data_IF_404789329057
#
_entry.id   IF_404789329057
#
_cell.length_a   1.000
_cell.length_b   1.000
_cell.length_c   1.000
_cell.angle_alpha   90.00
_cell.angle_beta   90.00
_cell.angle_gamma   90.00
#
_symmetry.space_group_name_H-M   'P 1'
#
loop_
_entity.id
_entity.type
_entity.pdbx_description
1 polymer ?
#
# COMPACT_ATOMS: atom_id res chain seq x y z
N UNK A 1 20.70 4.15 -5.52
CA UNK A 1 19.42 5.11 -4.81
C UNK A 1 18.86 4.18 -3.81
N UNK A 2 18.23 2.70 -4.34
CA UNK A 2 17.45 2.09 -3.06
C UNK A 2 18.57 1.79 -1.86
N UNK A 3 19.81 1.28 -1.84
CA UNK A 3 20.40 1.27 -0.92
C UNK A 3 20.94 2.51 0.34
N UNK A 4 20.42 3.46 -0.15
CA UNK A 4 20.50 4.89 0.74
C UNK A 4 18.96 4.96 1.43
N UNK A 5 17.83 4.44 0.79
CA UNK A 5 16.52 4.95 1.13
C UNK A 5 16.27 3.88 2.69
N UNK A 6 15.96 4.48 4.27
CA UNK A 6 15.68 4.04 5.21
C UNK A 6 14.47 4.89 5.51
N UNK A 7 13.97 5.44 4.97
CA UNK A 7 12.45 6.32 5.39
C UNK A 7 11.99 6.92 4.10
N UNK A 8 10.88 7.00 4.21
CA UNK A 8 10.00 8.07 2.61
C UNK A 8 10.34 9.04 2.99
N UNK A 9 11.02 10.02 3.66
CA UNK A 9 11.76 11.27 3.99
C UNK A 9 13.09 11.39 3.19
N UNK A 10 13.63 10.46 2.80
CA UNK A 10 15.06 9.99 1.92
C UNK A 10 14.28 10.14 0.38
N UNK A 11 12.81 9.20 0.21
CA UNK A 11 12.65 9.53 -1.64
C UNK A 11 11.97 10.68 -1.42
N UNK A 12 11.68 11.66 -0.72
CA UNK A 12 10.80 12.81 -1.14
C UNK A 12 12.28 13.91 -1.29
N UNK A 13 13.52 13.63 -1.14
CA UNK A 13 14.31 14.55 -1.28
C UNK A 13 14.85 14.28 -3.15
N UNK A 14 14.24 13.28 -3.41
CA UNK A 14 14.43 12.98 -5.04
C UNK A 14 14.47 14.12 -5.85
N UNK A 15 14.86 14.21 -7.00
CA UNK A 15 13.92 15.10 -8.37
C UNK A 15 12.91 13.70 -8.42
N UNK A 16 11.72 14.92 -9.59
CA UNK A 16 10.84 13.98 -9.98
C UNK A 16 11.48 12.89 -11.59
N UNK A 17 12.48 13.21 -12.56
CA UNK A 17 13.49 12.89 -12.92
C UNK A 17 14.54 11.38 -12.51
N UNK A 18 14.45 11.71 -11.01
CA UNK A 18 15.09 10.15 -10.41
C UNK A 18 14.70 8.70 -10.22
N UNK A 19 13.17 9.39 -9.96
CA UNK A 19 11.86 8.42 -9.43
C UNK A 19 11.84 7.13 -10.89
N UNK A 20 11.85 7.47 -12.08
CA UNK A 20 12.28 6.00 -13.01
C UNK A 20 13.41 5.29 -12.92
N UNK A 21 15.04 5.76 -12.28
CA UNK A 21 15.91 4.83 -11.71
C UNK A 21 15.52 4.48 -10.68
N UNK A 22 15.38 4.54 -9.65
CA UNK A 22 14.41 4.19 -8.56
C UNK A 22 13.68 3.24 -8.48
N UNK A 23 12.75 3.24 -9.45
CA UNK A 23 11.40 2.01 -9.94
C UNK A 23 12.60 1.11 -10.49
N UNK A 24 13.24 1.31 -11.05
CA UNK A 24 14.08 0.00 -11.91
C UNK A 24 14.90 -1.00 -10.64
N UNK A 25 15.07 0.17 -9.54
CA UNK A 25 16.51 -0.52 -8.78
C UNK A 25 15.13 -1.25 -7.76
N UNK A 26 14.03 -0.77 -7.46
CA UNK A 26 13.24 -1.47 -6.64
C UNK A 26 12.51 -2.58 -7.23
N UNK A 27 12.43 -2.94 -8.44
CA UNK A 27 11.90 -3.44 -9.44
C UNK A 27 12.95 -4.69 -9.47
N UNK A 28 14.65 -4.55 -9.33
CA UNK A 28 15.04 -5.60 -9.34
C UNK A 28 15.27 -6.32 -8.43
N UNK A 29 15.33 -5.26 -7.00
CA UNK A 29 15.49 -5.75 -5.63
C UNK A 29 14.06 -6.73 -5.09
N UNK A 30 12.80 -6.53 -5.43
CA UNK A 30 11.92 -7.28 -5.44
C UNK A 30 12.24 -8.40 -6.05
N UNK A 31 12.39 -8.71 -7.21
CA UNK A 31 12.61 -9.79 -8.07
C UNK A 31 13.99 -10.64 -6.85
N UNK A 32 15.15 -10.11 -7.18
CA UNK A 32 15.97 -11.13 -6.03
C UNK A 32 15.57 -11.26 -4.83
N UNK A 33 15.12 -10.53 -3.90
CA UNK A 33 14.69 -10.68 -2.65
C UNK A 33 13.49 -11.97 -2.58
N UNK A 34 12.23 -11.83 -3.25
CA UNK A 34 11.69 -13.12 -3.51
C UNK A 34 11.85 -14.08 -4.27
N UNK A 35 12.79 -13.94 -4.97
CA UNK A 35 13.19 -15.38 -5.45
C UNK A 35 13.92 -16.54 -4.36
N UNK A 36 14.61 -15.58 -3.22
CA UNK A 36 14.75 -16.58 -2.22
C UNK A 36 14.17 -17.16 -1.45
N UNK A 37 12.74 -16.08 -0.95
CA UNK A 37 12.04 -16.06 0.21
C UNK A 37 11.04 -16.90 -0.25
N UNK A 38 10.36 -16.45 -1.51
CA UNK A 38 9.01 -17.06 -2.54
C UNK A 38 8.57 -15.71 -1.67
N UNK A 39 6.86 -15.78 -2.26
CA UNK A 39 5.98 -15.09 -1.64
C UNK A 39 4.95 -14.53 -3.01
N UNK A 40 4.56 -12.93 -3.17
CA UNK A 40 3.80 -12.63 -4.03
C UNK A 40 4.48 -11.75 -4.94
N UNK A 41 4.82 -12.59 -6.06
CA UNK A 41 5.86 -11.60 -7.16
C UNK A 41 5.21 -10.77 -7.95
N UNK A 42 4.35 -11.01 -8.54
CA UNK A 42 3.68 -10.07 -9.56
C UNK A 42 2.56 -9.29 -9.45
N UNK A 43 2.15 -9.40 -8.15
CA UNK A 43 1.25 -8.03 -7.54
C UNK A 43 1.96 -7.30 -6.96
N UNK A 44 3.55 -7.41 -6.34
CA UNK A 44 4.45 -6.28 -6.07
C UNK A 44 5.38 -6.09 -7.44
N UNK A 45 5.32 -6.41 -8.53
CA UNK A 45 6.13 -5.54 -9.40
C UNK A 45 5.31 -4.58 -10.21
N UNK A 46 3.91 -5.04 -9.90
CA UNK A 46 2.34 -3.86 -10.63
C UNK A 46 2.19 -2.93 -9.53
N UNK A 47 2.88 -2.79 -8.71
CA UNK A 47 2.72 -1.51 -7.40
C UNK A 47 4.20 -0.74 -7.06
N UNK A 48 5.34 -1.09 -7.78
CA UNK A 48 6.17 -0.62 -7.57
C UNK A 48 6.02 1.35 -8.15
N UNK A 49 5.73 1.23 -8.93
CA UNK A 49 5.13 2.88 -9.05
C UNK A 49 4.40 3.36 -8.50
N UNK A 50 3.77 3.22 -8.04
CA UNK A 50 2.56 3.43 -7.58
C UNK A 50 2.68 3.71 -5.70
N UNK A 51 3.41 2.55 -5.15
CA UNK A 51 4.26 2.68 -4.18
C UNK A 51 5.12 4.03 -3.75
N UNK A 52 5.96 4.11 -4.97
CA UNK A 52 6.76 5.13 -5.42
C UNK A 52 5.99 6.74 -4.84
N UNK A 53 5.18 6.30 -6.07
CA UNK A 53 4.42 8.05 -6.42
C UNK A 53 3.55 8.10 -4.68
N UNK A 54 2.86 7.63 -3.92
CA UNK A 54 2.68 7.41 -2.69
C UNK A 54 3.44 7.83 -1.93
N UNK A 55 4.11 7.44 -1.51
CA UNK A 55 5.91 7.93 -0.32
C UNK A 55 5.86 8.83 -1.16
N UNK A 56 6.26 9.36 -1.90
CA UNK A 56 7.01 10.43 -2.77
C UNK A 56 5.76 11.59 -2.63
N UNK A 57 4.70 11.59 -1.90
CA UNK A 57 3.37 12.53 -2.18
C UNK A 57 2.72 12.71 -1.10
N UNK A 58 2.26 11.60 -0.16
CA UNK A 58 1.80 11.51 1.43
C UNK A 58 2.86 11.95 2.38
N UNK A 59 3.08 12.34 3.21
CA UNK A 59 3.44 12.65 4.52
C UNK A 59 3.31 12.04 5.28
N UNK A 60 3.50 10.01 4.88
CA UNK A 60 3.54 9.20 5.73
C UNK A 60 4.23 9.03 6.76
N UNK A 61 4.53 8.71 8.47
CA UNK A 61 3.16 8.12 8.55
C UNK A 61 2.25 8.72 8.95
N UNK A 62 2.45 10.34 9.14
CA UNK A 62 1.21 11.37 9.07
C UNK A 62 -0.07 10.80 8.50
N UNK A 63 -0.25 10.91 7.09
CA UNK A 63 -0.76 10.48 6.40
C UNK A 63 -0.91 8.67 6.13
N UNK A 64 -1.98 8.11 6.24
CA UNK A 64 -2.44 6.62 6.28
C UNK A 64 -2.59 6.32 4.74
N UNK A 65 -1.83 5.24 4.55
CA UNK A 65 -1.69 4.31 3.90
C UNK A 65 -2.54 3.27 4.04
N UNK A 66 -3.74 2.48 3.37
CA UNK A 66 -4.33 1.14 3.57
C UNK A 66 -4.43 -0.06 2.22
N UNK A 67 -3.47 -1.03 2.46
CA UNK A 67 -3.41 -1.95 1.03
C UNK A 67 -3.79 -2.87 1.61
N UNK A 68 -5.29 -2.48 0.42
CA UNK A 68 -6.28 -4.02 0.54
C UNK A 68 -5.19 -5.35 0.46
N UNK A 69 -6.28 -6.42 1.11
CA UNK A 69 -5.32 -7.74 1.47
C UNK A 69 -4.11 -7.35 1.70
N UNK A 70 -3.12 -6.59 1.17
CA UNK A 70 -1.88 -6.61 1.47
C UNK A 70 -0.51 -6.88 0.82
N UNK A 71 -1.03 -7.92 -0.27
CA UNK A 71 -0.08 -8.85 -1.34
C UNK A 71 0.45 -8.22 -1.90
N UNK A 72 0.60 -7.08 -2.70
CA UNK A 72 0.76 -6.09 -2.84
C UNK A 72 1.80 -4.76 -2.66
N UNK A 73 2.24 -5.01 -1.17
CA UNK A 73 3.10 -3.69 -0.99
C UNK A 73 4.13 -4.03 0.00
N UNK A 74 5.12 -5.21 -0.84
CA UNK A 74 6.86 -4.88 -0.29
C UNK A 74 7.51 -3.75 -1.17
N UNK A 75 6.83 -2.97 -1.72
CA UNK A 75 7.36 -1.93 -2.19
C UNK A 75 7.47 -1.04 -1.03
N UNK A 76 6.20 -1.05 -0.60
CA UNK A 76 6.00 -0.14 0.41
C UNK A 76 6.61 -0.84 1.74
N UNK A 77 6.79 -1.93 2.00
CA UNK A 77 7.70 -2.43 2.99
C UNK A 77 9.39 -1.98 2.83
N UNK A 78 10.11 -1.99 1.41
CA UNK A 78 10.87 -1.86 1.46
C UNK A 78 11.53 -0.15 1.15
N UNK A 79 10.55 0.48 0.67
CA UNK A 79 10.79 2.27 1.25
C UNK A 79 10.52 2.65 2.75
N UNK A 80 9.65 1.53 3.17
CA UNK A 80 9.32 2.67 4.40
C UNK A 80 10.73 1.52 5.98
N UNK A 81 11.80 1.89 5.42
CA UNK A 81 12.94 1.29 6.58
C UNK A 81 12.97 -0.33 6.68
N UNK A 82 12.47 -1.33 5.67
CA UNK A 82 12.44 -2.64 6.35
C UNK A 82 13.12 -3.41 4.63
N UNK A 83 13.95 -2.91 3.88
CA UNK A 83 14.65 -3.81 2.44
C UNK A 83 15.58 -4.35 3.71
N UNK A 84 16.46 -3.91 4.27
CA UNK A 84 17.39 -5.54 4.73
C UNK A 84 16.76 -6.43 5.51
N UNK A 85 15.24 -6.52 5.82
CA UNK A 85 14.88 -7.65 6.45
C UNK A 85 14.00 -8.55 5.59
N UNK A 86 14.17 -7.67 3.94
CA UNK A 86 13.10 -8.48 3.38
C UNK A 86 13.55 -10.16 3.38
N UNK A 87 14.37 -10.27 3.44
CA UNK A 87 15.11 -11.79 3.18
C UNK A 87 14.71 -12.84 4.90
N UNK A 88 13.77 -12.16 5.28
CA UNK A 88 12.94 -12.83 6.45
C UNK A 88 12.11 -13.06 6.26
N UNK A 89 11.32 -12.41 4.63
CA UNK A 89 9.79 -12.41 4.38
C UNK A 89 9.43 -14.12 4.51
N UNK A 90 8.09 -13.89 5.03
CA UNK A 90 7.61 -14.94 5.73
C UNK A 90 7.55 -15.90 6.45
N UNK A 91 9.01 -15.81 6.83
CA UNK A 91 9.65 -16.63 7.97
C UNK A 91 9.29 -16.26 9.37
N UNK A 92 9.33 -17.63 10.19
CA UNK A 92 9.00 -17.67 11.87
C UNK A 92 9.80 -16.83 11.89
N UNK A 93 9.62 -15.49 13.07
CA UNK A 93 10.20 -14.41 13.61
C UNK A 93 10.48 -13.37 13.09
N UNK A 94 9.94 -13.50 11.30
CA UNK A 94 10.44 -12.74 10.63
C UNK A 94 9.17 -11.73 9.76
N UNK A 95 9.59 -10.91 9.00
CA UNK A 95 8.79 -9.87 8.03
C UNK A 95 7.22 -10.85 7.55
N UNK A 96 6.45 -10.20 8.19
CA UNK A 96 4.69 -10.81 7.18
C UNK A 96 4.74 -10.52 6.21
N UNK A 97 4.12 -11.30 5.55
CA UNK A 97 3.69 -11.55 3.75
C UNK A 97 2.52 -10.49 3.60
N UNK A 98 1.97 -9.36 4.83
CA UNK A 98 1.11 -8.03 4.99
C UNK A 98 1.25 -7.47 5.46
N UNK A 99 0.70 -6.00 5.32
CA UNK A 99 1.31 -5.37 6.12
C UNK A 99 0.19 -5.55 8.01
N UNK A 100 1.67 -5.23 8.55
CA UNK A 100 1.14 -5.49 9.92
C UNK A 100 1.06 -4.63 10.94
N UNK A 101 0.11 -4.05 11.61
CA UNK A 101 0.83 -2.87 12.20
C UNK A 101 1.42 -2.61 13.69
N UNK A 102 1.60 -4.05 14.47
CA UNK A 102 3.11 -4.19 15.39
C UNK A 102 4.70 -4.42 14.79
N UNK A 103 4.11 -4.81 13.65
CA UNK A 103 5.40 -4.63 12.24
C UNK A 103 5.94 -3.23 12.06
N UNK A 104 5.46 -1.90 11.27
CA UNK A 104 5.80 -0.92 11.55
C UNK A 104 4.69 0.02 11.39
N UNK A 105 4.71 1.18 11.88
CA UNK A 105 4.14 1.98 12.42
C UNK A 105 3.53 2.74 10.70
N UNK A 106 4.31 2.60 9.46
CA UNK A 106 3.41 2.50 8.51
C UNK A 106 2.55 1.54 7.70
N UNK A 107 2.28 0.66 7.94
CA UNK A 107 1.36 -0.60 8.12
C UNK A 107 0.24 0.26 9.22
N UNK A 108 -0.81 1.17 8.36
CA UNK A 108 -1.83 1.75 9.09
C UNK A 108 -2.94 0.60 9.60
N UNK A 109 -3.59 -0.31 8.86
CA UNK A 109 -3.89 -1.41 8.90
C UNK A 109 -3.98 -2.54 8.98
N UNK A 110 -3.86 -3.54 9.64
CA UNK A 110 -3.74 -4.88 9.47
C UNK A 110 -4.28 -5.99 7.86
N UNK A 111 -3.99 -6.20 7.16
CA UNK A 111 -5.37 -6.65 6.27
C UNK A 111 -4.29 -8.41 5.65
N UNK A 112 -4.82 -8.90 5.24
CA UNK A 112 -4.76 -10.18 4.49
C UNK A 112 -5.77 -10.66 4.10
N UNK A 113 -7.46 -10.47 4.59
CA UNK A 113 -8.84 -10.57 3.71
C UNK A 113 -9.05 -9.10 2.84
N UNK A 114 -9.72 -9.54 1.76
CA UNK A 114 -10.04 -8.60 0.57
C UNK A 114 -11.14 -7.44 1.20
N UNK A 115 -11.03 -6.55 0.84
CA UNK A 115 -12.38 -5.39 0.67
C UNK A 115 -12.54 -4.74 2.02
N UNK A 116 -11.46 -4.95 2.46
CA UNK A 116 -11.55 -4.04 3.63
C UNK A 116 -11.23 -2.76 4.13
N UNK A 117 -10.38 -2.51 3.03
CA UNK A 117 -9.34 -1.47 2.95
C UNK A 117 -10.04 0.27 2.70
N UNK A 118 -11.35 0.64 2.05
CA UNK A 118 -12.29 1.55 1.82
C UNK A 118 -13.05 2.06 3.12
N UNK A 119 -13.08 0.79 4.12
CA UNK A 119 -14.26 1.30 5.18
C UNK A 119 -13.11 1.20 6.40
N UNK A 120 -11.69 0.82 6.46
CA UNK A 120 -10.79 0.98 7.27
C UNK A 120 -10.47 2.73 7.10
N UNK A 121 -9.97 3.26 5.86
CA UNK A 121 -9.47 4.30 5.48
C UNK A 121 -10.67 5.52 5.82
N UNK A 122 -11.47 5.22 5.73
CA UNK A 122 -12.68 6.08 5.91
C UNK A 122 -13.31 5.98 7.18
N UNK A 123 -12.78 5.24 7.59
CA UNK A 123 -13.00 5.76 9.40
C UNK A 123 -11.89 6.56 9.89
N UNK A 124 -10.76 6.71 9.53
CA UNK A 124 -9.37 6.77 9.58
C UNK A 124 -9.74 8.75 9.54
N UNK A 125 -10.32 8.57 8.10
CA UNK A 125 -10.46 9.71 7.57
C UNK A 125 -11.14 10.95 8.28
N UNK A 126 -12.37 10.20 8.49
CA UNK A 126 -13.62 10.63 9.35
C UNK A 126 -13.45 11.23 10.89
N UNK A 127 -12.23 10.41 11.60
CA UNK A 127 -11.49 10.76 12.46
C UNK A 127 -10.92 11.44 12.78
N UNK A 128 -9.82 11.56 11.63
CA UNK A 128 -8.94 12.65 11.62
C UNK A 128 -10.06 14.71 11.43
N UNK A 129 -11.07 14.24 10.45
CA UNK A 129 -11.88 15.02 10.32
C UNK A 129 -12.48 15.73 11.74
N UNK A 130 -13.43 14.62 12.20
CA UNK A 130 -13.65 15.39 14.04
C UNK A 130 -12.60 15.78 14.65
N UNK A 131 -11.70 15.17 14.83
CA UNK A 131 -10.35 16.14 15.49
C UNK A 131 -9.88 17.35 14.88
N UNK A 132 -10.59 17.60 13.98
CA UNK A 132 -9.62 18.81 12.93
C UNK A 132 -8.35 18.69 12.72
N UNK A 133 -8.08 17.15 12.25
CA UNK A 133 -6.64 17.03 11.95
C UNK A 133 -6.90 17.19 10.63
N UNK A 134 -5.24 17.87 9.92
CA UNK A 134 -4.79 17.93 8.45
C UNK A 134 -4.27 16.51 8.04
N UNK A 135 -5.11 15.32 8.33
CA UNK A 135 -4.54 13.96 7.57
C UNK A 135 -4.91 13.85 6.46
N UNK A 136 -4.73 12.92 5.54
CA UNK A 136 -5.32 12.32 4.33
C UNK A 136 -5.23 10.52 4.78
N UNK A 137 -6.63 10.08 4.53
CA UNK A 137 -6.31 8.63 4.34
C UNK A 137 -6.27 8.04 3.00
N UNK A 138 -5.41 7.03 2.75
CA UNK A 138 -5.58 6.24 1.05
C UNK A 138 -5.94 4.80 1.41
N UNK A 139 -7.13 4.68 0.46
CA UNK A 139 -7.20 3.04 0.45
C UNK A 139 -6.90 2.64 -0.80
N UNK A 140 -5.79 1.43 -1.00
CA UNK A 140 -5.33 1.28 -2.16
C UNK A 140 -5.83 -0.39 -2.35
N UNK A 141 -6.81 -0.37 -3.41
CA UNK A 141 -7.46 -1.33 -3.98
C UNK A 141 -7.63 -2.33 -5.45
N UNK A 142 -7.64 -3.44 -4.78
CA UNK A 142 -7.50 -4.41 -6.70
C UNK A 142 -8.55 -4.16 -7.39
N UNK A 143 -9.02 -4.61 -8.61
CA UNK A 143 -10.17 -4.83 -8.92
C UNK A 143 -10.85 -5.75 -8.27
N UNK A 144 -9.99 -6.72 -8.73
CA UNK A 144 -10.86 -8.18 -7.79
C UNK A 144 -11.53 -8.35 -6.43
N UNK A 145 -10.52 -6.95 -5.96
CA UNK A 145 -11.06 -6.73 -4.01
C UNK A 145 -12.48 -5.96 -4.35
N UNK A 146 -12.68 -4.86 -5.09
CA UNK A 146 -13.56 -3.99 -5.54
C UNK A 146 -14.99 -5.04 -5.46
N UNK A 147 -14.87 -5.80 -5.96
CA UNK A 147 -15.91 -6.66 -6.60
C UNK A 147 -17.18 -7.48 -5.68
N UNK A 148 -16.60 -7.40 -3.98
CA UNK A 148 -17.20 -7.59 -2.90
C UNK A 148 -18.03 -6.54 -2.23
N UNK A 149 -19.13 -6.89 -1.47
CA UNK A 149 -19.84 -5.79 -1.37
C UNK A 149 -19.93 -5.18 -0.09
N UNK A 150 -18.85 -5.20 1.20
CA UNK A 150 -18.39 -4.87 1.50
C UNK A 150 -17.58 -2.93 1.01
N UNK A 151 -17.39 -3.02 0.03
CA UNK A 151 -16.26 -2.40 -0.80
C UNK A 151 -17.21 -1.25 -1.45
N UNK A 152 -18.43 -1.89 -1.95
CA UNK A 152 -19.07 -0.93 -1.94
C UNK A 152 -20.25 0.14 -0.72
N UNK A 153 -20.40 -1.03 0.26
CA UNK A 153 -21.00 -0.52 1.57
C UNK A 153 -20.10 0.82 2.05
N UNK A 154 -18.82 0.34 1.95
CA UNK A 154 -17.90 1.56 2.37
C UNK A 154 -17.95 2.72 1.48
N UNK A 155 -17.56 2.48 0.31
CA UNK A 155 -18.09 3.93 -0.35
C UNK A 155 -19.26 4.37 -0.75
N UNK A 156 -20.53 3.73 -0.56
CA UNK A 156 -21.88 4.32 -0.57
C UNK A 156 -21.87 4.86 1.15
N UNK A 157 -21.40 4.54 1.99
CA UNK A 157 -21.50 5.22 3.27
C UNK A 157 -20.21 6.22 3.54
N UNK A 158 -19.22 6.16 2.45
CA UNK A 158 -18.38 7.71 2.10
C UNK A 158 -18.88 8.64 1.72
N UNK A 159 -19.61 8.40 0.41
CA UNK A 159 -20.57 9.29 0.30
C UNK A 159 -21.51 10.66 0.73
N UNK A 160 -21.61 9.60 2.05
CA UNK A 160 -22.69 10.81 3.10
C UNK A 160 -21.96 11.62 3.52
N UNK A 161 -20.51 11.65 3.35
CA UNK A 161 -19.56 12.91 4.35
C UNK A 161 -19.05 14.03 3.52
N UNK A 162 -19.26 15.39 3.29
CA UNK A 162 -18.57 15.60 2.66
C UNK A 162 -17.04 16.50 3.49
N UNK A 163 -16.14 16.91 2.40
CA UNK A 163 -15.31 17.38 2.59
C UNK A 163 -13.96 16.43 3.55
N UNK A 164 -14.56 14.95 3.19
CA UNK A 164 -13.58 14.38 3.81
C UNK A 164 -12.13 13.76 3.39
N UNK A 165 -11.17 13.86 4.23
CA UNK A 165 -10.12 13.53 2.87
C UNK A 165 -9.45 12.39 3.14
N UNK A 166 -10.40 11.50 2.15
CA UNK A 166 -10.31 10.30 1.54
C UNK A 166 -9.59 9.98 0.27
N UNK A 167 -8.54 9.41 -0.48
CA UNK A 167 -8.30 9.27 -1.63
C UNK A 167 -8.48 7.07 -1.65
N UNK A 168 -9.29 6.93 -2.54
CA UNK A 168 -9.59 6.04 -3.08
C UNK A 168 -9.16 5.89 -4.45
N UNK A 169 -7.67 4.33 -4.63
CA UNK A 169 -6.86 4.24 -5.57
C UNK A 169 -7.31 2.62 -5.55
N UNK A 170 -7.90 2.73 -7.09
CA UNK A 170 -8.01 1.14 -7.82
C UNK A 170 -6.60 1.02 -8.18
N UNK A 171 -6.18 -0.12 -8.06
CA UNK A 171 -5.29 -1.05 -8.98
C UNK A 171 -5.78 -1.74 -9.71
N UNK A 172 -6.09 -1.43 -11.01
CA UNK A 172 -7.13 -2.13 -12.10
C UNK A 172 -5.59 -2.86 -12.76
N UNK A 173 -5.84 -4.23 -13.00
CA UNK A 173 -4.94 -4.73 -13.55
C UNK A 173 -6.07 -6.17 -14.09
N UNK A 174 -6.80 -6.40 -14.61
CA UNK A 174 -8.27 -7.19 -14.82
C UNK A 174 -7.97 -8.66 -14.34
N UNK A 175 -7.31 -8.73 -13.06
CA UNK A 175 -6.78 -9.90 -11.81
C UNK A 175 -7.10 -9.82 -10.60
N UNK A 176 -8.06 -10.22 -10.30
CA UNK A 176 -7.90 -11.23 -9.19
C UNK A 176 -6.98 -12.16 -8.85
N UNK A 177 -6.69 -13.32 -8.55
CA UNK A 177 -5.86 -14.52 -8.31
C UNK A 177 -5.85 -15.15 -10.48
N UNK A 178 -7.04 -15.30 -10.53
CA UNK A 178 -7.69 -15.45 -12.15
C UNK A 178 -8.06 -14.44 -12.73
N UNK A 179 -8.20 -14.17 -13.88
CA UNK A 179 -8.96 -12.87 -14.49
C UNK A 179 -10.27 -12.44 -13.88
N UNK A 180 -10.29 -11.06 -13.66
CA UNK A 180 -11.17 -10.72 -13.10
C UNK A 180 -12.59 -10.86 -13.43
N UNK A 181 -13.75 -10.87 -12.76
CA UNK A 181 -15.46 -11.53 -12.66
C UNK A 181 -16.20 -10.22 -12.61
N UNK A 182 -17.15 -9.88 -13.10
CA UNK A 182 -17.95 -8.99 -12.79
C UNK A 182 -17.99 -7.90 -13.53
N UNK A 183 -19.19 -7.41 -14.05
CA UNK A 183 -19.53 -6.22 -14.86
C UNK A 183 -18.52 -4.97 -14.57
N UNK A 184 -17.85 -4.75 -13.54
CA UNK A 184 -17.46 -3.55 -13.20
C UNK A 184 -15.92 -4.36 -13.45
#
# INVERSE_FOLDING_TARGET
MLHSMNDPSDLRKLTREELPALADELRQYIVDSVSKTGGHLSSNLGTVELSIALHYVFDTPHDRIVWDVGHQSYPHKILTGRRDQMHTLRQFGGLSGFPRRTESEYDTFGTAHSSTSISAAMGMARAAQTKGEDRVAVAVIGDGAMSAGMAFEAMNNAGVYENMPLVVILNDNDMSISPAVGAL
#
